data_IF_524589527320
#
_entry.id   IF_524589527320
#
_cell.length_a   1.000
_cell.length_b   1.000
_cell.length_c   1.000
_cell.angle_alpha   90.00
_cell.angle_beta   90.00
_cell.angle_gamma   90.00
#
_symmetry.space_group_name_H-M   'P 1'
#
loop_
_entity.id
_entity.type
_entity.pdbx_description
1 polymer ?
#
# COMPACT_ATOMS: atom_id res chain seq x y z
N UNK A 1 9.10 -31.85 12.82
CA UNK A 1 9.05 -31.59 11.41
C UNK A 1 7.99 -33.06 11.51
N UNK A 2 7.98 -33.87 12.06
CA UNK A 2 6.90 -34.80 12.01
C UNK A 2 5.59 -34.72 12.79
N UNK A 3 5.79 -33.53 13.72
CA UNK A 3 4.34 -32.75 14.32
C UNK A 3 3.76 -32.09 13.44
N UNK A 4 4.81 -31.26 12.71
CA UNK A 4 4.08 -30.20 11.37
C UNK A 4 3.84 -30.32 10.18
N UNK A 5 4.03 -32.21 10.08
CA UNK A 5 3.94 -32.55 8.61
C UNK A 5 2.59 -33.62 8.73
N UNK A 6 2.56 -34.23 10.10
CA UNK A 6 1.80 -35.91 10.66
C UNK A 6 0.24 -35.35 10.26
N UNK A 7 -0.20 -34.21 10.46
CA UNK A 7 -1.80 -33.76 10.86
C UNK A 7 -2.08 -32.87 8.93
N UNK A 8 -3.00 -33.11 8.43
CA UNK A 8 -3.51 -31.63 7.26
C UNK A 8 -3.51 -30.54 7.76
N UNK A 9 -2.90 -29.41 7.34
CA UNK A 9 -3.37 -28.11 7.54
C UNK A 9 -4.70 -27.85 6.81
N UNK A 10 -5.51 -27.14 8.14
CA UNK A 10 -6.93 -26.49 7.60
C UNK A 10 -7.07 -25.34 7.03
N UNK A 11 -6.24 -25.99 5.96
CA UNK A 11 -6.22 -24.32 4.82
C UNK A 11 -7.23 -24.78 3.45
N UNK A 12 -7.62 -23.53 3.29
CA UNK A 12 -8.91 -23.16 2.00
C UNK A 12 -7.94 -22.97 0.59
N UNK A 13 -6.24 -22.61 0.82
CA UNK A 13 -5.99 -22.63 -0.36
C UNK A 13 -4.55 -23.25 -0.39
N UNK A 14 -4.14 -23.77 -1.61
CA UNK A 14 -2.72 -24.63 -1.39
C UNK A 14 -1.27 -23.68 -1.31
N UNK A 15 -0.40 -24.32 -0.38
CA UNK A 15 0.66 -23.26 -0.13
C UNK A 15 1.93 -24.62 -0.20
N UNK A 16 3.00 -23.65 -0.64
CA UNK A 16 3.97 -24.11 -0.90
C UNK A 16 5.34 -23.97 0.30
N UNK A 17 5.67 -24.36 1.10
CA UNK A 17 6.51 -24.57 1.71
C UNK A 17 7.92 -24.94 0.85
N UNK A 18 8.60 -23.62 1.22
CA UNK A 18 10.66 -24.21 0.78
C UNK A 18 11.31 -24.49 2.01
N UNK A 19 12.62 -25.22 2.11
CA UNK A 19 13.29 -25.38 3.06
C UNK A 19 14.47 -25.19 2.32
N UNK A 20 15.47 -24.36 2.70
CA UNK A 20 16.76 -24.22 1.84
C UNK A 20 17.85 -24.80 2.64
N UNK A 21 18.43 -26.01 1.91
CA UNK A 21 19.35 -27.46 2.22
C UNK A 21 20.68 -26.74 2.36
N UNK A 22 20.81 -26.11 1.58
CA UNK A 22 22.11 -24.86 1.19
C UNK A 22 22.27 -23.77 0.37
N UNK A 23 23.15 -23.31 0.60
CA UNK A 23 23.38 -22.19 -0.48
C UNK A 23 24.98 -22.19 -0.75
N UNK A 24 25.22 -21.90 -1.75
CA UNK A 24 27.01 -21.93 -2.48
C UNK A 24 27.45 -20.62 -2.08
N UNK A 25 28.24 -20.36 -3.13
CA UNK A 25 29.53 -19.59 -2.64
C UNK A 25 28.14 -18.26 -2.79
N UNK A 26 27.55 -17.65 -3.17
CA UNK A 26 26.73 -16.41 -3.11
C UNK A 26 25.92 -16.24 -1.81
N UNK A 27 25.13 -17.45 -1.10
CA UNK A 27 25.04 -17.42 0.37
C UNK A 27 25.58 -17.51 1.31
N UNK A 28 27.06 -17.75 1.41
CA UNK A 28 28.26 -17.78 2.55
C UNK A 28 27.82 -18.94 3.23
N UNK A 29 26.67 -20.20 2.73
CA UNK A 29 27.07 -21.34 3.60
C UNK A 29 27.40 -22.31 2.87
N UNK A 30 27.62 -23.67 3.93
CA UNK A 30 28.16 -24.79 2.77
C UNK A 30 26.61 -25.54 2.44
N UNK A 31 26.92 -26.50 1.45
CA UNK A 31 25.76 -27.26 1.18
C UNK A 31 25.40 -28.56 2.10
N UNK A 32 24.77 -28.65 3.00
CA UNK A 32 24.54 -29.51 4.09
C UNK A 32 23.64 -30.89 3.31
N UNK A 33 24.30 -31.71 2.67
CA UNK A 33 23.69 -32.57 1.67
C UNK A 33 23.41 -33.94 3.13
N UNK A 34 23.89 -33.47 4.12
CA UNK A 34 22.85 -34.06 5.25
C UNK A 34 21.57 -33.73 5.55
N UNK A 35 20.87 -33.12 5.78
CA UNK A 35 20.54 -31.96 6.14
C UNK A 35 18.94 -32.05 4.88
N UNK A 36 19.34 -32.24 3.65
CA UNK A 36 18.40 -32.65 2.53
C UNK A 36 18.26 -33.59 2.75
N UNK A 37 18.96 -34.48 2.97
CA UNK A 37 18.49 -36.19 3.40
C UNK A 37 17.86 -36.25 4.41
N UNK A 38 18.10 -36.25 5.68
CA UNK A 38 17.43 -35.81 6.52
C UNK A 38 15.76 -35.36 6.57
N UNK A 39 15.84 -34.52 5.69
CA UNK A 39 14.77 -33.59 5.41
C UNK A 39 13.36 -34.46 4.76
N UNK A 40 14.09 -34.98 3.66
CA UNK A 40 13.62 -36.41 2.19
C UNK A 40 13.12 -37.55 3.74
N UNK A 41 14.00 -38.01 4.58
CA UNK A 41 13.49 -39.30 4.86
C UNK A 41 12.31 -38.99 5.91
N UNK A 42 12.01 -38.48 6.59
CA UNK A 42 11.44 -37.49 7.68
C UNK A 42 9.63 -37.55 6.30
N UNK A 43 9.90 -37.04 5.53
CA UNK A 43 8.81 -36.79 4.63
C UNK A 43 8.28 -38.26 4.07
N UNK A 44 9.13 -38.65 3.86
CA UNK A 44 8.98 -40.25 3.07
C UNK A 44 8.32 -41.07 4.26
N UNK A 45 8.60 -40.78 5.40
CA UNK A 45 8.49 -41.69 6.62
C UNK A 45 6.87 -41.30 7.14
N UNK A 46 6.47 -39.92 6.92
CA UNK A 46 5.00 -39.49 6.50
C UNK A 46 4.37 -39.82 5.43
N UNK A 47 4.86 -40.70 4.62
CA UNK A 47 3.90 -40.89 3.12
C UNK A 47 3.69 -39.91 2.36
N UNK A 48 4.58 -38.80 2.25
CA UNK A 48 5.09 -37.67 1.16
C UNK A 48 5.64 -38.66 0.15
N UNK A 49 5.31 -38.34 -0.97
CA UNK A 49 6.02 -39.11 -2.68
C UNK A 49 6.88 -37.82 -3.10
N UNK A 50 7.73 -37.96 -3.68
CA UNK A 50 8.90 -37.33 -4.64
C UNK A 50 8.53 -37.02 -5.73
N UNK A 51 7.64 -36.12 -6.02
CA UNK A 51 7.16 -35.37 -7.52
C UNK A 51 7.97 -34.69 -7.73
N UNK A 52 8.83 -34.90 -8.56
CA UNK A 52 9.88 -33.47 -9.50
C UNK A 52 8.73 -32.49 -10.00
N UNK A 53 7.65 -32.71 -10.78
CA UNK A 53 6.67 -32.25 -11.42
C UNK A 53 5.53 -31.21 -10.35
N UNK A 54 5.56 -31.57 -9.39
CA UNK A 54 4.65 -30.94 -8.33
C UNK A 54 4.40 -29.53 -8.68
N UNK A 55 3.47 -29.17 -8.41
CA UNK A 55 3.25 -27.70 -8.54
C UNK A 55 2.20 -27.07 -7.16
N UNK A 56 2.08 -25.78 -7.31
CA UNK A 56 1.03 -25.45 -6.57
C UNK A 56 -0.51 -25.49 -6.62
N UNK A 57 -0.80 -26.58 -6.80
CA UNK A 57 -2.43 -27.03 -7.05
C UNK A 57 -2.90 -28.35 -6.31
N UNK A 58 -3.88 -28.22 -5.37
CA UNK A 58 -4.39 -29.20 -4.61
C UNK A 58 -4.01 -30.76 -4.72
N UNK A 59 -3.87 -31.01 -5.96
CA UNK A 59 -3.51 -32.43 -6.53
C UNK A 59 -2.36 -32.70 -6.54
N UNK A 60 -1.49 -32.02 -6.17
CA UNK A 60 -0.01 -32.36 -5.53
C UNK A 60 -0.22 -32.28 -4.00
N UNK A 61 -1.10 -32.77 -3.34
CA UNK A 61 -1.17 -32.25 -1.93
C UNK A 61 -0.51 -33.62 -1.68
N UNK A 62 0.56 -33.64 -0.53
CA UNK A 62 1.37 -34.69 -0.08
C UNK A 62 2.28 -35.11 -0.78
N UNK A 63 2.86 -34.10 -1.52
CA UNK A 63 4.04 -34.39 -2.41
C UNK A 63 5.58 -33.21 -2.12
N UNK A 64 6.83 -33.79 -2.49
CA UNK A 64 7.86 -32.70 -2.29
C UNK A 64 8.72 -32.85 -3.15
N UNK A 65 9.14 -32.31 -3.54
CA UNK A 65 10.32 -31.95 -4.86
C UNK A 65 12.01 -31.07 -4.18
N UNK A 66 12.55 -31.73 -4.92
CA UNK A 66 14.08 -31.20 -4.77
C UNK A 66 14.58 -30.24 -6.12
N UNK A 67 14.80 -28.93 -5.78
CA UNK A 67 14.99 -27.71 -6.84
C UNK A 67 16.72 -27.55 -6.51
N UNK A 68 17.15 -27.06 -7.46
CA UNK A 68 18.56 -26.76 -7.49
C UNK A 68 18.14 -25.46 -8.34
N UNK A 69 18.37 -24.26 -7.49
CA UNK A 69 18.60 -23.18 -8.71
C UNK A 69 19.88 -22.58 -9.23
N UNK A 70 20.11 -23.16 -9.64
CA UNK A 70 21.43 -22.66 -10.86
C UNK A 70 21.91 -21.16 -11.12
N UNK A 71 21.12 -20.58 -11.08
CA UNK A 71 21.10 -18.79 -10.82
C UNK A 71 21.24 -18.50 -9.32
N UNK A 72 20.48 -18.67 -8.41
CA UNK A 72 20.80 -18.09 -7.01
C UNK A 72 21.61 -19.02 -6.13
N UNK A 73 22.25 -20.32 -7.22
CA UNK A 73 23.07 -21.35 -5.87
C UNK A 73 22.72 -21.99 -4.72
N UNK A 74 21.17 -22.36 -5.00
CA UNK A 74 20.27 -22.74 -3.70
C UNK A 74 20.11 -23.82 -4.14
N UNK A 75 20.27 -24.80 -3.02
CA UNK A 75 19.24 -26.32 -3.13
C UNK A 75 18.37 -26.01 -2.23
N UNK A 76 16.94 -26.25 -2.58
CA UNK A 76 15.87 -26.12 -1.76
C UNK A 76 15.06 -27.42 -2.03
N UNK A 77 13.94 -27.81 -0.70
CA UNK A 77 13.29 -28.76 -0.74
C UNK A 77 11.93 -28.13 -0.50
N UNK A 78 11.00 -28.46 -1.68
CA UNK A 78 9.41 -27.73 -1.80
C UNK A 78 9.01 -28.60 -1.32
N UNK A 79 8.05 -28.77 -0.57
CA UNK A 79 6.79 -29.36 0.29
C UNK A 79 5.85 -28.49 0.30
N UNK A 80 4.70 -29.66 -0.72
CA UNK A 80 3.11 -29.31 -0.37
C UNK A 80 2.79 -30.22 0.39
N UNK A 81 2.06 -29.60 1.83
CA UNK A 81 1.48 -30.44 2.66
C UNK A 81 -0.11 -30.63 1.78
N UNK A 82 -0.25 -31.47 3.05
CA UNK A 82 -2.02 -32.07 3.07
C UNK A 82 -2.78 -31.00 3.27
N UNK A 83 -4.12 -30.80 2.95
CA UNK A 83 -4.79 -29.97 3.54
C UNK A 83 -6.35 -30.58 4.05
N UNK A 84 -6.44 -30.02 4.49
CA UNK A 84 -8.37 -30.13 4.95
C UNK A 84 -9.11 -28.77 4.69
N UNK A 85 -9.77 -28.94 3.46
CA UNK A 85 -11.11 -27.71 3.10
C UNK A 85 -11.58 -27.47 4.99
N UNK A 86 -11.90 -26.58 5.62
CA UNK A 86 -12.23 -26.42 6.21
C UNK A 86 -13.88 -26.39 6.16
N UNK A 87 -14.44 -27.07 6.88
CA UNK A 87 -15.79 -27.60 6.79
C UNK A 87 -16.51 -26.36 8.37
N UNK A 88 -16.42 -25.33 7.89
CA UNK A 88 -17.11 -24.25 9.44
C UNK A 88 -18.57 -24.44 8.90
N UNK A 89 -18.90 -25.23 9.84
CA UNK A 89 -20.41 -24.98 10.03
C UNK A 89 -21.26 -23.63 10.13
N UNK A 90 -22.37 -23.63 9.52
CA UNK A 90 -23.17 -22.97 9.05
C UNK A 90 -24.55 -22.42 10.66
N UNK A 91 -23.54 -21.37 11.28
CA UNK A 91 -25.36 -21.01 11.82
C UNK A 91 -25.50 -19.34 11.42
N UNK A 92 -26.24 -18.92 11.21
CA UNK A 92 -26.53 -17.04 10.35
C UNK A 92 -26.55 -16.44 11.81
N UNK A 93 -25.44 -15.37 11.10
CA UNK A 93 -25.39 -13.99 12.06
C UNK A 93 -24.56 -13.01 10.98
N UNK A 94 -25.18 -12.14 10.49
CA UNK A 94 -24.37 -10.75 10.06
C UNK A 94 -23.39 -10.72 9.54
N UNK A 95 -23.87 -11.60 7.75
CA UNK A 95 -23.21 -11.23 6.37
C UNK A 95 -22.41 -9.88 6.60
N UNK A 96 -21.29 -9.48 6.08
CA UNK A 96 -20.26 -8.36 5.78
C UNK A 96 -18.99 -7.87 6.32
N UNK A 97 -19.04 -8.81 7.21
CA UNK A 97 -17.30 -8.52 7.98
C UNK A 97 -16.82 -9.95 7.42
N UNK A 98 -15.87 -9.86 5.83
CA UNK A 98 -14.74 -10.75 5.35
C UNK A 98 -14.01 -11.07 6.33
N UNK A 99 -13.94 -11.83 7.62
CA UNK A 99 -13.21 -12.04 8.40
C UNK A 99 -11.68 -12.17 7.41
N UNK A 100 -10.41 -11.25 7.65
CA UNK A 100 -9.44 -11.39 7.67
C UNK A 100 -9.03 -12.15 8.20
N UNK A 101 -8.70 -13.17 8.38
CA UNK A 101 -8.61 -14.40 9.16
C UNK A 101 -7.14 -14.10 9.21
N UNK A 102 -6.44 -13.38 9.97
CA UNK A 102 -4.81 -13.91 10.20
C UNK A 102 -4.93 -15.07 10.82
N UNK A 103 -3.85 -16.16 10.00
CA UNK A 103 -3.96 -17.14 10.43
C UNK A 103 -3.59 -17.50 11.99
N UNK A 104 -3.77 -19.06 11.72
CA UNK A 104 -3.52 -19.94 12.97
C UNK A 104 -5.07 -20.14 13.79
N UNK A 105 -5.24 -21.69 13.30
CA UNK A 105 -6.49 -21.90 14.55
C UNK A 105 -5.52 -22.77 15.48
N UNK A 106 -6.09 -22.51 16.85
CA UNK A 106 -5.41 -23.56 18.01
C UNK A 106 -4.11 -24.00 18.34
N UNK A 107 -3.29 -23.50 18.80
CA UNK A 107 -3.48 -23.82 20.66
C UNK A 107 -2.53 -22.71 21.36
N UNK A 108 -2.00 -21.73 20.79
CA UNK A 108 -1.33 -20.47 21.20
C UNK A 108 -1.99 -19.25 20.68
N UNK A 109 -2.88 -18.46 21.09
CA UNK A 109 -2.87 -17.20 20.50
C UNK A 109 -1.93 -15.98 20.72
N UNK A 110 -1.31 -15.98 19.72
CA UNK A 110 0.09 -15.14 19.39
C UNK A 110 -0.56 -13.87 20.16
N UNK A 111 0.26 -13.55 20.89
CA UNK A 111 0.18 -12.22 22.04
C UNK A 111 0.01 -11.38 20.18
N UNK A 112 -0.68 -10.41 20.49
CA UNK A 112 -0.69 -9.20 20.06
C UNK A 112 0.60 -8.25 19.96
N UNK A 113 1.57 -8.27 18.87
CA UNK A 113 2.68 -7.50 19.49
C UNK A 113 3.15 -6.48 20.00
N UNK A 114 3.58 -5.92 20.59
CA UNK A 114 3.55 -4.45 21.64
C UNK A 114 3.78 -3.49 20.23
N UNK A 115 3.07 -2.06 20.73
CA UNK A 115 3.43 -1.31 19.60
C UNK A 115 2.47 -1.17 18.18
N UNK A 116 1.94 -2.43 18.14
CA UNK A 116 1.71 -2.99 16.59
C UNK A 116 0.09 -1.41 16.40
N UNK A 117 -0.65 -1.76 15.05
CA UNK A 117 -1.32 -0.71 15.51
C UNK A 117 -2.55 -1.36 15.93
N UNK A 118 -2.71 -2.61 15.58
CA UNK A 118 -3.59 -3.57 16.17
C UNK A 118 -3.27 -3.43 17.92
N UNK A 119 -2.59 -3.75 18.56
CA UNK A 119 -2.07 -3.30 20.03
C UNK A 119 -2.51 -1.95 20.31
N UNK A 120 -1.89 -1.04 19.93
CA UNK A 120 -2.89 0.29 19.92
C UNK A 120 -4.03 0.96 20.11
N UNK A 121 -4.34 0.57 19.02
CA UNK A 121 -6.14 0.10 18.91
C UNK A 121 -7.03 -0.49 20.43
N UNK A 122 -6.30 -1.66 20.29
CA UNK A 122 -6.87 -2.29 21.27
C UNK A 122 -6.98 -1.96 22.89
N UNK A 123 -5.80 -1.57 22.97
CA UNK A 123 -5.68 -1.04 24.40
C UNK A 123 -5.31 0.52 24.78
N UNK A 124 -5.52 1.75 23.98
CA UNK A 124 -6.34 2.54 23.96
C UNK A 124 -7.19 3.04 24.57
N UNK A 125 -7.80 4.07 25.35
CA UNK A 125 -8.83 4.35 25.91
C UNK A 125 -9.88 5.21 24.74
N UNK A 126 -11.17 4.99 24.63
CA UNK A 126 -12.27 4.96 23.56
C UNK A 126 -11.87 6.46 23.24
N UNK A 127 -11.75 7.60 24.12
CA UNK A 127 -11.71 9.00 23.74
C UNK A 127 -10.15 9.08 22.79
N UNK A 128 -9.34 8.75 23.04
CA UNK A 128 -7.72 8.39 22.64
C UNK A 128 -7.84 7.76 21.17
N UNK A 129 -8.65 6.49 21.09
CA UNK A 129 -9.19 5.55 19.97
C UNK A 129 -9.89 6.71 18.98
N UNK A 130 -10.92 7.50 19.11
CA UNK A 130 -11.08 8.60 18.47
C UNK A 130 -10.87 9.41 17.53
N UNK A 131 -9.65 9.58 18.25
CA UNK A 131 -8.61 10.87 17.82
C UNK A 131 -7.68 10.03 16.80
N UNK A 132 -7.53 8.76 17.07
CA UNK A 132 -6.49 8.43 16.17
C UNK A 132 -7.25 7.43 15.10
N UNK A 133 -8.79 7.29 15.27
CA UNK A 133 -9.16 6.63 14.32
C UNK A 133 -9.59 8.33 13.01
N UNK A 134 -9.45 9.42 13.63
CA UNK A 134 -9.80 10.35 12.76
C UNK A 134 -8.19 10.63 11.70
N UNK A 135 -7.12 10.46 12.58
CA UNK A 135 -5.50 10.78 12.64
C UNK A 135 -4.98 9.99 11.60
N UNK A 136 -5.10 8.78 11.67
CA UNK A 136 -4.80 6.96 11.34
C UNK A 136 -5.40 6.80 10.24
N UNK A 137 -6.31 6.57 9.93
CA UNK A 137 -7.57 6.10 9.55
C UNK A 137 -8.28 7.08 8.42
N UNK A 138 -8.04 7.86 7.80
CA UNK A 138 -9.11 8.96 7.72
C UNK A 138 -9.30 7.89 5.89
N UNK A 139 -8.77 6.75 5.71
CA UNK A 139 -9.88 6.43 4.48
C UNK A 139 -10.86 5.26 4.86
N UNK A 140 -11.78 5.19 4.26
CA UNK A 140 -12.80 4.21 4.43
C UNK A 140 -12.15 2.79 4.44
N UNK A 141 -10.91 2.44 3.46
CA UNK A 141 -10.64 1.39 3.49
C UNK A 141 -9.40 0.78 4.45
N UNK A 142 -8.99 1.44 5.35
CA UNK A 142 -8.30 1.70 6.44
C UNK A 142 -9.26 1.62 7.61
N UNK A 143 -10.31 2.15 8.12
CA UNK A 143 -11.27 2.19 8.93
C UNK A 143 -12.30 0.77 8.95
N UNK A 144 -12.56 0.02 7.76
CA UNK A 144 -12.33 -1.52 7.16
C UNK A 144 -11.29 -2.26 8.11
N UNK A 145 -10.38 -2.01 7.97
CA UNK A 145 -9.64 -3.19 8.23
C UNK A 145 -8.70 -2.56 9.98
N UNK A 146 -9.13 -1.64 10.36
CA UNK A 146 -9.42 -1.44 11.71
C UNK A 146 -10.45 -2.01 12.57
N UNK A 147 -11.70 -1.44 11.69
CA UNK A 147 -12.94 -3.01 12.36
C UNK A 147 -12.29 -4.45 12.69
N UNK A 148 -11.93 -4.85 11.44
CA UNK A 148 -11.21 -6.24 11.74
C UNK A 148 -10.30 -6.45 12.17
N UNK A 149 -9.27 -5.66 12.84
CA UNK A 149 -8.21 -5.68 13.81
C UNK A 149 -8.77 -5.79 15.14
N UNK A 150 -9.98 -4.87 15.28
CA UNK A 150 -11.18 -4.92 16.68
C UNK A 150 -11.83 -6.09 16.94
N UNK A 151 -12.14 -6.64 16.05
CA UNK A 151 -13.17 -8.18 16.09
C UNK A 151 -12.23 -9.14 16.54
N UNK A 152 -10.74 -9.29 15.74
CA UNK A 152 -9.84 -10.67 16.39
C UNK A 152 -9.48 -9.93 17.54
N UNK A 153 -9.01 -8.41 18.00
CA UNK A 153 -8.40 -8.52 19.18
C UNK A 153 -9.79 -8.85 20.48
N UNK A 154 -11.24 -8.65 20.29
CA UNK A 154 -12.15 -8.84 20.94
C UNK A 154 -12.17 -10.83 21.11
N UNK A 155 -12.07 -11.19 19.76
CA UNK A 155 -11.65 -12.91 19.84
C UNK A 155 -10.99 -13.63 20.60
N UNK A 156 -9.38 -12.51 20.56
CA UNK A 156 -8.48 -12.63 21.53
C UNK A 156 -8.59 -12.72 22.69
N UNK A 157 -8.89 -11.36 23.80
CA UNK A 157 -9.79 -11.54 24.77
C UNK A 157 -10.84 -12.07 25.29
N UNK A 158 -11.28 -12.92 24.36
CA UNK A 158 -12.97 -13.82 24.78
C UNK A 158 -12.08 -15.09 25.19
N UNK A 159 -11.03 -15.53 24.47
CA UNK A 159 -10.21 -17.08 24.38
C UNK A 159 -9.16 -16.41 25.71
N UNK A 160 -8.84 -15.50 26.59
CA UNK A 160 -8.22 -15.44 27.39
C UNK A 160 -9.04 -15.29 28.69
N UNK A 161 -10.32 -15.27 28.39
CA UNK A 161 -11.37 -15.08 29.24
C UNK A 161 -11.35 -17.14 29.78
N UNK A 162 -12.17 -17.16 28.67
CA UNK A 162 -12.40 -18.84 28.30
C UNK A 162 -10.96 -19.50 29.35
N UNK A 163 -9.87 -19.15 29.20
CA UNK A 163 -8.83 -19.91 29.44
C UNK A 163 -8.49 -19.80 30.80
N UNK A 164 -8.85 -18.50 31.23
CA UNK A 164 -9.03 -17.78 32.76
C UNK A 164 -10.54 -18.81 33.37
N UNK A 165 -11.57 -19.12 32.59
CA UNK A 165 -12.38 -19.91 33.35
C UNK A 165 -12.08 -21.44 32.99
N UNK A 166 -11.04 -21.57 32.32
CA UNK A 166 -10.75 -22.93 32.67
C UNK A 166 -10.04 -23.11 33.95
N UNK A 167 -9.17 -22.24 34.53
CA UNK A 167 -8.50 -22.81 35.97
C UNK A 167 -7.08 -22.46 35.00
N UNK A 168 -6.87 -22.00 33.96
CA UNK A 168 -5.40 -22.11 33.27
C UNK A 168 -4.65 -20.56 33.87
N UNK A 169 -3.36 -20.83 34.50
CA UNK A 169 -2.89 -19.18 34.43
C UNK A 169 -2.28 -18.94 33.33
N UNK A 170 -2.87 -17.58 32.69
CA UNK A 170 -2.05 -16.42 31.41
C UNK A 170 -0.57 -16.54 32.17
N UNK A 171 0.50 -16.04 30.58
CA UNK A 171 1.31 -15.90 30.91
C UNK A 171 1.10 -14.21 31.11
N UNK A 172 2.58 -13.77 31.43
CA UNK A 172 2.53 -12.34 31.65
C UNK A 172 2.24 -11.50 30.91
N UNK A 173 2.43 -11.53 29.58
CA UNK A 173 2.11 -10.80 28.08
C UNK A 173 0.36 -10.77 28.11
N UNK A 174 -0.18 -12.06 28.30
CA UNK A 174 -1.25 -12.20 28.53
C UNK A 174 -2.30 -11.18 29.34
N UNK A 175 -1.72 -11.78 30.55
CA UNK A 175 -2.28 -10.88 31.44
C UNK A 175 -2.30 -9.65 31.76
N UNK A 176 -0.93 -9.02 31.19
CA UNK A 176 -0.97 -7.63 31.40
C UNK A 176 -2.06 -7.15 29.55
N UNK A 177 -1.90 -7.82 28.87
CA UNK A 177 -3.31 -7.16 27.80
C UNK A 177 -4.21 -7.49 27.93
N UNK A 178 -4.66 -8.41 29.13
CA UNK A 178 -6.42 -8.79 29.96
C UNK A 178 -6.34 -7.28 30.55
N UNK A 179 -5.40 -7.32 31.59
CA UNK A 179 -5.75 -6.21 32.22
C UNK A 179 -5.66 -4.57 31.71
N UNK A 180 -5.06 -4.73 30.75
CA UNK A 180 -5.22 -3.27 29.89
C UNK A 180 -6.63 -3.02 29.23
N UNK A 181 -7.39 -3.82 29.25
CA UNK A 181 -8.29 -3.72 28.02
C UNK A 181 -9.83 -3.79 28.87
N UNK A 182 -10.30 -2.53 29.18
CA UNK A 182 -11.43 -2.39 29.86
C UNK A 182 -12.46 -3.55 29.77
N UNK A 183 -13.49 -3.95 30.35
CA UNK A 183 -14.08 -4.94 29.70
C UNK A 183 -15.66 -3.76 28.81
N UNK A 184 -16.04 -4.45 27.85
CA UNK A 184 -17.02 -3.11 27.07
C UNK A 184 -16.50 -2.47 26.17
N UNK A 185 -15.02 -2.44 26.37
CA UNK A 185 -14.54 -1.14 25.79
C UNK A 185 -14.45 -1.46 24.35
N UNK A 186 -13.97 -2.83 23.50
CA UNK A 186 -13.83 -2.78 22.08
C UNK A 186 -15.42 -2.90 21.10
N UNK A 187 -15.93 -3.39 21.75
CA UNK A 187 -17.68 -3.04 21.42
C UNK A 187 -18.27 -1.84 21.48
N UNK A 188 -17.70 -0.87 22.44
CA UNK A 188 -17.67 0.54 22.08
C UNK A 188 -17.19 0.96 20.76
N UNK A 189 -15.63 0.78 20.85
CA UNK A 189 -14.82 0.82 19.51
C UNK A 189 -15.48 0.83 18.36
N UNK A 190 -16.08 -0.53 18.39
CA UNK A 190 -16.40 -1.07 17.07
C UNK A 190 -17.22 -0.50 16.75
N UNK A 191 -18.84 -0.23 17.65
CA UNK A 191 -19.74 0.28 17.07
C UNK A 191 -19.45 2.15 16.81
N UNK A 192 -18.53 2.44 17.29
CA UNK A 192 -17.95 4.10 16.73
C UNK A 192 -17.08 3.63 15.45
N UNK A 193 -16.37 3.17 14.89
CA UNK A 193 -16.16 2.85 13.96
C UNK A 193 -17.02 2.27 13.02
N UNK A 194 -18.10 1.31 12.72
CA UNK A 194 -18.91 0.86 11.76
C UNK A 194 -20.11 2.90 11.92
N UNK A 195 -20.46 3.43 13.11
CA UNK A 195 -20.85 4.30 12.48
C UNK A 195 -19.75 5.75 11.56
N UNK A 196 -19.05 6.00 12.01
CA UNK A 196 -17.60 6.88 11.05
C UNK A 196 -17.65 6.51 10.14
N UNK A 197 -17.33 4.47 9.46
CA UNK A 197 -17.48 4.16 8.30
C UNK A 197 -18.91 4.77 7.26
N UNK A 198 -20.50 4.27 8.35
CA UNK A 198 -21.74 4.96 7.93
C UNK A 198 -21.31 6.12 7.70
N UNK A 199 -21.03 7.11 8.20
CA UNK A 199 -21.25 8.98 7.75
C UNK A 199 -20.16 8.96 7.34
N UNK A 200 -19.03 8.28 6.68
CA UNK A 200 -18.26 8.39 5.25
C UNK A 200 -18.79 7.90 4.04
N UNK A 201 -19.92 7.02 4.25
CA UNK A 201 -20.51 6.57 2.90
C UNK A 201 -21.76 7.78 2.62
N UNK A 202 -22.53 8.22 3.71
CA UNK A 202 -23.46 9.00 3.40
C UNK A 202 -23.44 10.61 3.37
N UNK A 203 -21.97 10.75 3.13
CA UNK A 203 -20.73 12.14 3.05
C UNK A 203 -20.46 12.28 2.25
N UNK A 204 -20.44 11.30 1.34
CA UNK A 204 -19.91 10.44 -0.13
C UNK A 204 -18.58 10.65 -0.57
N UNK A 205 -17.44 10.71 0.93
CA UNK A 205 -15.81 10.81 1.13
C UNK A 205 -15.40 9.74 0.84
N UNK A 206 -15.83 9.03 -0.01
CA UNK A 206 -15.19 7.55 -0.44
C UNK A 206 -13.97 8.27 -1.93
N UNK A 207 -13.10 6.98 -1.74
CA UNK A 207 -12.02 7.55 -2.79
C UNK A 207 -12.45 6.15 -4.24
N UNK A 208 -12.10 6.07 -5.45
CA UNK A 208 -12.40 5.21 -6.38
C UNK A 208 -12.24 3.90 -5.94
N UNK A 209 -11.46 3.60 -5.31
CA UNK A 209 -11.09 1.90 -5.00
C UNK A 209 -11.86 1.55 -3.84
N UNK A 210 -12.49 2.54 -3.13
CA UNK A 210 -13.26 2.51 -2.09
C UNK A 210 -14.75 1.85 -2.72
N UNK A 211 -15.40 2.89 -3.56
CA UNK A 211 -16.47 2.98 -4.62
C UNK A 211 -16.76 1.61 -5.54
N UNK A 212 -15.66 1.58 -5.80
CA UNK A 212 -15.55 0.13 -6.69
C UNK A 212 -16.44 -1.40 -5.82
N UNK A 213 -14.98 -1.35 -4.37
CA UNK A 213 -15.36 -2.23 -3.58
C UNK A 213 -16.64 -2.45 -2.79
N UNK A 214 -17.19 -1.01 -2.30
CA UNK A 214 -18.70 -1.18 -1.91
C UNK A 214 -19.95 -1.17 -3.01
N UNK A 215 -19.47 -1.22 -4.13
CA UNK A 215 -20.78 -1.68 -5.36
C UNK A 215 -20.29 -3.29 -5.77
N UNK A 216 -19.11 -3.56 -5.38
CA UNK A 216 -18.83 -4.97 -5.49
C UNK A 216 -19.45 -6.10 -4.73
N UNK A 217 -19.25 -5.84 -3.18
CA UNK A 217 -19.80 -6.00 -1.93
C UNK A 217 -21.63 -6.14 -2.18
N UNK A 218 -22.25 -4.86 -2.22
CA UNK A 218 -23.45 -4.63 -2.91
C UNK A 218 -24.04 -5.86 -3.76
N UNK A 219 -23.33 -5.67 -4.65
CA UNK A 219 -23.49 -6.65 -6.60
C UNK A 219 -23.56 -8.27 -5.70
N UNK A 220 -22.68 -8.33 -5.31
CA UNK A 220 -22.73 -9.72 -4.32
C UNK A 220 -23.96 -10.38 -3.28
N UNK A 221 -24.29 -9.40 -2.60
CA UNK A 221 -25.00 -9.02 -1.60
C UNK A 221 -26.83 -9.12 -2.41
N UNK A 222 -27.02 -8.52 -3.39
CA UNK A 222 -28.01 -8.67 -4.60
C UNK A 222 -27.96 -9.86 -5.35
N UNK A 223 -27.23 -10.53 -5.74
CA UNK A 223 -26.82 -11.93 -6.00
C UNK A 223 -27.19 -12.45 -5.33
N UNK A 224 -26.98 -12.62 -3.83
CA UNK A 224 -27.23 -13.78 -2.91
C UNK A 224 -28.58 -13.63 -2.27
N UNK A 225 -29.26 -11.94 -2.06
CA UNK A 225 -30.63 -12.51 -1.90
C UNK A 225 -31.18 -12.77 -2.99
N UNK A 226 -31.44 -12.41 -4.42
CA UNK A 226 -31.89 -12.94 -5.30
C UNK A 226 -31.96 -14.53 -5.50
N UNK A 227 -30.98 -14.94 -5.41
CA UNK A 227 -31.19 -16.68 -5.45
C UNK A 227 -32.13 -17.22 -4.21
N UNK A 228 -31.50 -16.19 -2.69
CA UNK A 228 -32.52 -16.98 -1.95
C UNK A 228 -34.43 -16.46 -1.90
N UNK A 229 -34.35 -15.31 -2.64
CA UNK A 229 -36.19 -15.59 -2.95
C UNK A 229 -36.33 -16.48 -3.96
N UNK A 230 -35.47 -16.63 -4.95
CA UNK A 230 -35.96 -17.53 -5.89
C UNK A 230 -36.24 -19.05 -5.16
N UNK A 231 -35.36 -19.19 -4.23
CA UNK A 231 -35.49 -20.60 -3.52
C UNK A 231 -36.66 -20.14 -2.32
N UNK A 232 -36.45 -18.67 -1.86
CA UNK A 232 -38.10 -18.93 -0.81
C UNK A 232 -39.55 -18.93 -1.31
N UNK A 233 -39.00 -18.23 -3.17
CA UNK A 233 -40.59 -18.67 -3.49
C UNK A 233 -40.66 -20.17 -3.81
N UNK A 234 -39.99 -21.32 -4.70
CA UNK A 234 -39.82 -22.40 -4.92
C UNK A 234 -40.48 -22.90 -3.64
N UNK A 235 -40.00 -22.69 -2.29
CA UNK A 235 -40.15 -22.91 -0.76
C UNK A 235 -41.50 -23.01 -0.33
N UNK A 236 -42.49 -21.98 -1.31
CA UNK A 236 -43.74 -21.21 -0.63
C UNK A 236 -44.12 -20.86 0.75
N UNK A 237 -42.71 -19.80 1.20
CA UNK A 237 -42.25 -19.34 2.26
C UNK A 237 -42.93 -18.00 1.83
N UNK A 238 -44.34 -17.81 1.99
CA UNK A 238 -44.19 -16.03 1.77
C UNK A 238 -43.86 -14.85 2.50
N UNK A 239 -43.61 -15.61 3.91
CA UNK A 239 -42.79 -14.52 5.09
C UNK A 239 -41.41 -14.24 4.99
N UNK A 240 -40.75 -15.46 4.24
CA UNK A 240 -39.50 -15.22 4.00
C UNK A 240 -38.68 -14.46 3.02
N UNK A 241 -40.05 -14.76 1.52
CA UNK A 241 -40.17 -13.84 0.35
C UNK A 241 -40.58 -12.58 0.77
N UNK A 242 -40.81 -11.98 1.77
CA UNK A 242 -41.33 -10.28 2.30
C UNK A 242 -40.00 -9.87 2.65
N UNK A 243 -39.57 -10.55 3.36
CA UNK A 243 -38.77 -9.77 4.31
C UNK A 243 -37.57 -9.58 3.66
N UNK A 244 -36.58 -11.17 2.68
CA UNK A 244 -35.68 -10.67 1.67
C UNK A 244 -35.92 -10.06 0.37
N UNK A 245 -37.63 -9.39 -0.33
CA UNK A 245 -37.36 -8.41 -0.99
C UNK A 245 -37.08 -6.93 -0.27
N UNK A 246 -38.08 -6.93 0.96
CA UNK A 246 -37.53 -5.93 1.68
C UNK A 246 -35.74 -5.65 1.95
N UNK A 247 -35.46 -6.79 2.08
CA UNK A 247 -33.80 -6.61 2.03
C UNK A 247 -33.53 -6.06 0.76
N UNK A 248 -34.07 -7.13 -0.38
CA UNK A 248 -33.50 -6.56 -1.70
C UNK A 248 -33.77 -4.83 -2.22
N UNK A 249 -34.79 -4.64 -1.99
CA UNK A 249 -34.83 -2.85 -1.81
C UNK A 249 -33.96 -1.93 -1.11
N UNK A 250 -33.64 -2.27 0.09
CA UNK A 250 -32.50 -1.42 0.50
C UNK A 250 -31.34 -1.66 -0.12
N UNK A 251 -30.78 -2.87 -0.36
CA UNK A 251 -29.26 -3.11 -1.15
C UNK A 251 -29.38 -2.15 -2.51
N UNK A 252 -30.52 -2.32 -3.19
CA UNK A 252 -30.46 -1.58 -4.58
C UNK A 252 -31.26 -0.11 -3.96
N UNK A 253 -31.40 0.36 -2.91
CA UNK A 253 -31.35 2.25 -2.73
C UNK A 253 -29.76 2.44 -2.42
N UNK A 254 -29.40 1.29 -1.27
CA UNK A 254 -27.68 1.69 -1.32
C UNK A 254 -26.61 1.76 -2.65
N UNK A 255 -27.44 0.89 -3.32
CA UNK A 255 -26.39 0.80 -4.61
C UNK A 255 -27.06 2.16 -5.64
N UNK A 256 -27.82 2.47 -5.36
CA UNK A 256 -28.31 4.21 -5.97
C UNK A 256 -27.24 4.91 -5.52
N UNK A 257 -27.16 5.27 -4.34
CA UNK A 257 -26.53 6.21 -3.54
C UNK A 257 -25.40 5.94 -3.61
N UNK A 258 -24.56 4.67 -3.93
CA UNK A 258 -23.17 4.46 -4.16
C UNK A 258 -22.51 5.17 -5.48
N UNK A 259 -23.75 4.78 -6.14
CA UNK A 259 -23.30 5.18 -8.24
C UNK A 259 -23.40 7.24 -8.30
N UNK A 260 -24.04 7.43 -7.35
CA UNK A 260 -24.12 8.85 -7.23
C UNK A 260 -23.11 9.73 -6.61
N UNK A 261 -21.98 8.96 -5.73
CA UNK A 261 -20.74 9.51 -5.52
C UNK A 261 -20.06 10.03 -6.21
N UNK A 262 -19.45 11.03 -6.04
CA UNK A 262 -18.61 11.45 -6.96
C UNK A 262 -17.04 11.30 -6.16
N UNK A 263 -16.17 10.40 -6.47
CA UNK A 263 -15.04 9.63 -6.05
C UNK A 263 -14.29 10.88 -5.49
N UNK A 264 -13.60 10.96 -4.17
CA UNK A 264 -12.53 11.72 -4.35
C UNK A 264 -11.12 11.29 -4.63
N UNK A 265 -10.04 12.15 -4.64
CA UNK A 265 -8.78 11.81 -4.93
C UNK A 265 -8.13 10.95 -3.83
N UNK A 266 -7.25 9.79 -3.96
CA UNK A 266 -6.68 9.62 -2.65
C UNK A 266 -5.84 10.26 -1.96
N UNK A 267 -5.78 9.82 -0.63
CA UNK A 267 -4.87 10.28 0.34
C UNK A 267 -3.43 10.87 0.24
N UNK A 268 -3.12 11.92 0.50
CA UNK A 268 -1.54 12.06 0.27
C UNK A 268 -0.61 11.44 1.15
N UNK A 269 0.53 11.00 0.75
CA UNK A 269 1.28 10.10 1.28
C UNK A 269 2.23 10.83 2.71
N UNK A 270 2.52 10.36 3.76
CA UNK A 270 2.84 11.00 4.59
C UNK A 270 3.72 11.76 4.63
N UNK A 271 5.23 11.40 3.99
CA UNK A 271 6.59 11.95 3.42
C UNK A 271 6.40 12.38 2.06
N UNK A 272 5.22 13.07 1.47
CA UNK A 272 4.98 13.07 0.21
C UNK A 272 5.94 14.81 -0.09
N UNK A 273 6.44 15.92 1.15
CA UNK A 273 6.61 16.51 1.17
C UNK A 273 8.51 16.62 0.23
N UNK A 274 9.08 15.55 0.94
CA UNK A 274 9.99 15.14 1.11
C UNK A 274 10.63 13.99 -0.08
N UNK A 275 9.79 13.43 -0.54
CA UNK A 275 9.69 12.62 -1.50
C UNK A 275 9.67 13.10 -3.06
N UNK A 276 8.86 14.88 -2.71
CA UNK A 276 8.29 15.40 -3.36
C UNK A 276 9.92 16.47 -3.92
N UNK A 277 11.05 16.47 -3.08
CA UNK A 277 12.33 17.20 -2.76
C UNK A 277 13.38 16.57 -3.39
N UNK A 278 13.26 14.95 -3.66
CA UNK A 278 14.67 13.65 -3.83
C UNK A 278 14.17 13.74 -5.62
N UNK A 279 12.51 13.87 -5.82
CA UNK A 279 12.45 13.66 -7.16
C UNK A 279 13.03 14.80 -7.65
N UNK A 280 12.79 15.60 -7.00
CA UNK A 280 13.12 17.36 -7.61
C UNK A 280 14.85 16.97 -8.05
N UNK A 281 15.70 16.48 -7.01
CA UNK A 281 16.95 16.43 -6.98
C UNK A 281 17.21 15.37 -8.39
N UNK A 282 17.05 14.40 -8.18
CA UNK A 282 16.50 13.08 -8.93
C UNK A 282 16.35 13.44 -10.88
N UNK A 283 15.83 14.47 -10.92
CA UNK A 283 15.36 15.09 -12.74
C UNK A 283 16.46 15.81 -13.11
N UNK A 284 17.41 16.33 -12.43
CA UNK A 284 18.66 16.36 -13.54
C UNK A 284 19.80 15.64 -13.26
N UNK A 285 19.48 14.26 -12.60
CA UNK A 285 20.76 13.21 -12.92
C UNK A 285 20.02 12.54 -13.93
N UNK A 286 18.56 12.26 -13.94
CA UNK A 286 17.82 11.84 -15.12
C UNK A 286 18.55 12.29 -16.25
N UNK A 287 18.24 13.60 -16.31
CA UNK A 287 18.67 14.57 -17.50
C UNK A 287 20.23 13.81 -18.22
N UNK A 288 21.13 14.03 -17.23
CA UNK A 288 22.50 14.18 -17.36
C UNK A 288 22.61 12.23 -17.64
N UNK A 289 21.74 10.84 -17.25
CA UNK A 289 21.82 10.11 -17.61
C UNK A 289 21.61 9.75 -19.34
N UNK A 290 20.49 10.91 -19.88
CA UNK A 290 19.83 10.92 -20.90
C UNK A 290 20.78 11.38 -22.03
N UNK A 291 21.42 12.47 -21.41
CA UNK A 291 22.15 13.20 -22.57
C UNK A 291 23.42 12.36 -22.54
N UNK A 292 23.79 11.45 -21.87
CA UNK A 292 25.61 10.81 -21.71
C UNK A 292 25.07 9.55 -22.54
N UNK A 293 23.85 9.32 -22.93
CA UNK A 293 24.10 7.47 -23.35
C UNK A 293 24.51 7.66 -24.80
N UNK A 294 25.92 7.14 -25.04
CA UNK A 294 26.78 6.85 -25.24
C UNK A 294 28.14 7.29 -25.38
N UNK A 295 28.39 7.77 -24.43
CA UNK A 295 29.53 9.08 -23.98
C UNK A 295 30.20 8.29 -22.96
N UNK A 296 32.05 8.67 -23.56
CA UNK A 296 32.06 7.63 -21.61
C UNK A 296 32.16 9.05 -20.76
N UNK A 297 31.33 8.63 -19.85
CA UNK A 297 31.67 9.26 -18.57
C UNK A 297 32.54 9.66 -17.71
N UNK A 298 32.88 10.89 -17.27
CA UNK A 298 34.15 11.18 -16.86
C UNK A 298 33.89 10.72 -15.16
N UNK A 299 34.72 10.31 -14.37
CA UNK A 299 34.71 9.64 -12.90
C UNK A 299 33.94 10.71 -11.93
N UNK A 300 34.00 12.24 -12.51
CA UNK A 300 32.52 13.18 -11.49
C UNK A 300 31.25 12.21 -11.88
N UNK A 301 31.22 12.41 -13.40
CA UNK A 301 29.34 11.91 -13.60
C UNK A 301 29.03 10.57 -13.23
N UNK A 302 30.32 9.69 -12.97
CA UNK A 302 29.91 8.34 -12.95
C UNK A 302 29.60 8.16 -10.76
N UNK A 303 30.01 9.84 -10.47
CA UNK A 303 30.17 9.76 -8.51
C UNK A 303 28.49 10.29 -8.81
N UNK A 304 27.96 11.04 -9.26
CA UNK A 304 26.96 11.81 -9.52
C UNK A 304 25.77 10.58 -9.94
N UNK A 305 26.00 9.93 -10.60
CA UNK A 305 25.02 8.88 -11.18
C UNK A 305 24.94 7.65 -9.81
N UNK A 306 25.84 7.94 -9.24
CA UNK A 306 25.88 6.66 -7.91
C UNK A 306 24.82 7.38 -6.83
N UNK A 307 24.82 8.58 -6.67
CA UNK A 307 24.04 9.22 -6.21
C UNK A 307 22.43 9.28 -6.45
N UNK A 308 22.22 9.29 -7.67
CA UNK A 308 20.93 8.91 -8.08
C UNK A 308 20.75 7.31 -7.47
N UNK A 309 21.02 6.36 -7.38
CA UNK A 309 20.86 5.30 -6.61
C UNK A 309 20.70 5.59 -5.33
N UNK A 310 20.66 6.15 -4.47
CA UNK A 310 20.87 6.33 -3.23
C UNK A 310 19.44 7.26 -3.06
N UNK A 311 19.27 7.92 -4.01
CA UNK A 311 18.31 8.54 -4.03
C UNK A 311 16.85 8.05 -4.47
N UNK A 312 16.79 6.95 -4.78
CA UNK A 312 16.01 6.02 -5.45
C UNK A 312 15.75 5.29 -4.01
N UNK A 313 16.59 4.54 -3.77
CA UNK A 313 16.34 3.98 -2.80
C UNK A 313 16.07 4.57 -1.20
N UNK A 314 16.38 5.86 -1.36
CA UNK A 314 15.78 6.74 -0.07
C UNK A 314 14.17 7.14 -0.73
N UNK A 315 13.73 7.41 -1.83
CA UNK A 315 12.39 7.25 -2.11
C UNK A 315 11.54 5.88 -1.57
N UNK A 316 12.33 4.86 -1.99
CA UNK A 316 11.44 4.02 -1.86
C UNK A 316 11.02 3.53 -0.72
N UNK A 317 12.17 4.08 0.63
CA UNK A 317 12.14 3.75 1.79
C UNK A 317 11.07 4.70 2.16
N UNK A 318 11.40 5.73 2.28
CA UNK A 318 9.97 7.02 2.73
C UNK A 318 8.60 6.39 1.96
N UNK A 319 8.75 6.44 0.70
CA UNK A 319 7.10 5.64 -0.20
C UNK A 319 6.75 4.10 1.16
N UNK A 320 7.27 3.31 1.66
CA UNK A 320 6.72 2.01 2.38
C UNK A 320 6.64 3.05 3.79
N UNK A 321 7.69 3.77 3.94
CA UNK A 321 7.52 4.56 5.34
C UNK A 321 6.28 5.07 5.38
N UNK A 322 5.58 5.90 4.46
CA UNK A 322 4.38 6.33 4.06
C UNK A 322 2.80 5.63 4.13
N UNK A 323 3.34 4.80 4.39
CA UNK A 323 1.98 2.91 4.48
C UNK A 323 1.35 3.26 6.00
N UNK A 324 -0.37 4.04 5.37
CA UNK A 324 -0.93 4.26 6.82
C UNK A 324 -1.36 2.93 7.54
N UNK A 325 -1.96 2.51 8.77
CA UNK A 325 -2.52 2.00 9.81
C UNK A 325 -3.68 1.01 8.34
N UNK A 326 -3.89 -0.34 8.40
CA UNK A 326 -4.47 -1.21 8.54
C UNK A 326 -4.70 -0.56 6.64
N UNK A 327 -4.22 0.05 6.04
CA UNK A 327 -3.92 0.07 4.33
C UNK A 327 -3.92 -1.61 3.69
N UNK A 328 -4.41 -1.58 3.01
CA UNK A 328 -4.03 -2.75 1.73
C UNK A 328 -3.04 -2.57 0.75
N UNK A 329 -2.45 -3.73 0.14
CA UNK A 329 -1.43 -3.63 -0.50
C UNK A 329 -2.07 -2.78 -1.93
N UNK A 330 -3.36 -3.29 -2.39
CA UNK A 330 -3.85 -2.40 -3.33
C UNK A 330 -4.28 -0.97 -3.50
N UNK A 331 -4.56 -1.09 -2.55
CA UNK A 331 -5.37 0.79 -2.06
C UNK A 331 -3.83 1.76 -2.05
N UNK A 332 -2.92 0.94 -0.82
CA UNK A 332 -1.40 1.61 -1.04
C UNK A 332 -0.87 1.64 -2.32
N UNK A 333 -0.64 0.81 -3.61
CA UNK A 333 -0.43 1.13 -4.75
C UNK A 333 -0.81 2.25 -5.63
N UNK A 334 -2.37 2.20 -5.38
CA UNK A 334 -3.59 3.12 -6.25
C UNK A 334 -2.51 4.35 -5.47
N UNK A 335 -2.97 4.72 -4.27
CA UNK A 335 -2.23 6.12 -3.86
C UNK A 335 -0.57 6.37 -4.06
N UNK A 336 0.08 5.66 -4.34
CA UNK A 336 1.62 5.76 -4.89
C UNK A 336 1.62 6.13 -6.12
N UNK A 337 0.85 5.38 -6.91
CA UNK A 337 0.84 5.56 -8.13
C UNK A 337 0.21 7.13 -8.68
N UNK A 338 -0.65 7.65 -7.88
CA UNK A 338 -1.39 8.58 -8.03
C UNK A 338 -0.38 9.85 -7.27
N UNK A 339 0.42 9.78 -6.14
CA UNK A 339 1.98 10.43 -6.14
C UNK A 339 2.62 10.56 -7.20
N UNK A 340 2.66 9.56 -7.58
CA UNK A 340 4.11 9.26 -8.88
C UNK A 340 3.37 10.30 -10.45
N UNK A 341 2.42 9.98 -10.36
CA UNK A 341 1.48 10.54 -11.32
C UNK A 341 1.29 12.27 -11.27
N UNK A 342 1.31 12.69 -10.05
CA UNK A 342 1.20 14.38 -9.87
C UNK A 342 2.88 14.78 -9.90
N UNK A 343 3.37 14.33 -9.14
CA UNK A 343 4.87 14.36 -9.79
C UNK A 343 5.23 14.40 -11.33
N UNK A 344 4.92 13.47 -11.76
CA UNK A 344 4.80 13.36 -13.21
C UNK A 344 4.35 14.80 -13.94
N UNK A 345 3.34 14.94 -13.81
CA UNK A 345 2.46 16.08 -14.41
C UNK A 345 2.91 17.29 -14.26
N UNK A 346 3.57 17.73 -13.10
CA UNK A 346 4.47 18.95 -12.35
C UNK A 346 5.61 19.15 -13.18
N UNK A 347 6.23 18.01 -13.63
CA UNK A 347 7.36 17.87 -14.58
C UNK A 347 6.87 18.37 -15.62
N UNK A 348 6.08 17.59 -16.76
CA UNK A 348 5.04 17.89 -17.41
C UNK A 348 5.31 19.63 -17.78
N UNK A 349 4.63 20.03 -16.71
CA UNK A 349 4.23 21.77 -16.48
C UNK A 349 5.41 22.21 -16.58
N UNK A 350 6.35 22.11 -15.78
CA UNK A 350 7.57 22.52 -15.73
C UNK A 350 8.76 22.74 -16.87
N UNK A 351 8.74 22.08 -17.59
CA UNK A 351 8.67 21.30 -19.14
C UNK A 351 8.13 22.86 -20.36
N UNK A 352 6.80 22.95 -20.14
CA UNK A 352 6.04 23.46 -21.14
C UNK A 352 6.50 25.83 -20.35
N UNK A 353 6.25 25.84 -19.12
CA UNK A 353 6.94 27.09 -18.73
C UNK A 353 8.38 27.47 -19.53
N UNK A 354 8.89 27.58 -20.38
CA UNK A 354 10.13 28.38 -21.28
C UNK A 354 9.28 29.88 -20.76
N UNK A 355 10.73 30.67 -20.43
CA UNK A 355 10.33 32.42 -19.92
C UNK A 355 9.86 32.80 -21.48
N UNK A 356 9.13 33.43 -21.52
CA UNK A 356 8.23 34.34 -22.50
C UNK A 356 8.93 35.37 -22.31
N UNK A 357 10.36 35.66 -22.84
CA UNK A 357 11.25 36.89 -22.86
C UNK A 357 12.13 36.38 -24.15
N UNK A 358 12.05 36.33 -25.56
CA UNK A 358 12.43 36.04 -26.62
C UNK A 358 11.54 36.79 -27.78
N UNK A 359 11.46 38.05 -27.90
CA UNK A 359 10.92 38.18 -29.14
C UNK A 359 11.46 37.52 -30.53
N UNK A 360 10.62 37.20 -31.55
CA UNK A 360 11.55 36.53 -32.35
C UNK A 360 11.88 38.11 -33.28
N UNK A 361 13.76 37.81 -33.29
CA UNK A 361 13.87 38.35 -34.37
C UNK A 361 14.64 37.26 -35.62
N UNK A 362 14.18 37.10 -36.43
CA UNK A 362 14.21 36.05 -37.36
C UNK A 362 15.70 36.50 -38.06
N UNK A 363 16.69 36.29 -37.97
CA UNK A 363 18.01 36.45 -38.53
C UNK A 363 18.29 34.92 -39.68
N UNK A 364 18.60 35.00 -40.44
CA UNK A 364 18.98 33.88 -41.41
C UNK A 364 20.15 33.48 -41.20
N UNK A 365 20.90 32.04 -40.81
CA UNK A 365 22.33 31.39 -40.27
C UNK A 365 23.08 32.07 -41.42
N UNK A 366 24.27 32.30 -41.13
CA UNK A 366 25.79 32.52 -42.19
C UNK A 366 25.70 31.16 -42.16
N UNK A 367 25.65 30.92 -43.59
CA UNK A 367 26.50 29.91 -44.57
C UNK A 367 27.92 29.61 -43.51
N UNK A 368 28.15 28.37 -43.53
CA UNK A 368 29.75 27.95 -43.25
C UNK A 368 30.57 28.46 -44.40
N UNK A 369 31.51 29.07 -43.95
CA UNK A 369 32.10 29.94 -45.03
C UNK A 369 33.58 29.59 -44.07
N UNK A 370 34.81 28.56 -44.88
CA UNK A 370 35.84 28.18 -44.53
C UNK A 370 37.25 29.17 -44.17
N UNK A 371 37.66 29.69 -43.20
CA UNK A 371 38.77 31.05 -42.89
C UNK A 371 40.02 29.88 -43.45
N UNK A 372 40.90 30.07 -43.87
CA UNK A 372 42.04 29.74 -43.83
C UNK A 372 42.78 31.15 -42.69
N UNK A 373 43.94 30.82 -42.51
CA UNK A 373 44.70 31.82 -41.61
C UNK A 373 45.77 33.00 -42.59
N UNK A 374 45.29 34.05 -42.43
CA UNK A 374 45.96 35.06 -42.96
C UNK A 374 45.24 35.76 -43.65
N UNK A 375 44.24 36.99 -42.83
CA UNK A 375 43.88 37.86 -43.54
C UNK A 375 43.55 38.70 -42.38
N UNK A 376 44.29 40.08 -42.44
CA UNK A 376 44.25 41.26 -41.35
C UNK A 376 42.51 42.24 -41.63
N UNK A 377 42.08 42.06 -40.69
CA UNK A 377 40.49 42.63 -40.31
C UNK A 377 40.81 44.74 -41.02
N UNK A 378 39.69 45.32 -41.74
CA UNK A 378 39.65 46.60 -41.87
C UNK A 378 38.45 47.07 -40.49
N UNK A 379 39.31 47.90 -39.97
CA UNK A 379 38.08 48.70 -39.08
C UNK A 379 37.56 49.82 -39.91
N UNK A 380 36.68 50.00 -40.16
CA UNK A 380 35.70 51.37 -40.87
C UNK A 380 34.43 51.11 -40.64
N UNK A 381 34.31 51.88 -39.12
CA UNK A 381 32.71 52.79 -39.30
C UNK A 381 33.06 53.62 -37.47
N UNK A 382 33.78 54.38 -37.24
CA UNK A 382 33.36 55.58 -36.20
C UNK A 382 32.91 56.66 -36.74
N UNK A 383 32.03 57.20 -36.85
CA UNK A 383 31.56 58.37 -36.65
C UNK A 383 30.22 58.69 -35.27
N UNK A 384 30.77 59.50 -34.60
CA UNK A 384 30.76 60.54 -33.83
C UNK A 384 29.41 61.43 -33.38
N UNK A 385 29.86 61.79 -32.39
CA UNK A 385 28.83 62.39 -31.55
C UNK A 385 27.59 63.79 -31.53
N UNK A 386 26.25 64.13 -31.46
CA UNK A 386 25.61 65.54 -31.18
C UNK A 386 25.34 65.17 -29.61
N UNK A 387 25.87 66.26 -28.70
CA UNK A 387 25.32 66.49 -27.31
C UNK A 387 23.62 67.71 -27.77
N UNK A 388 22.94 67.00 -27.02
CA UNK A 388 21.95 67.95 -26.03
C UNK A 388 21.17 67.45 -24.64
N UNK A 389 21.33 68.01 -23.74
CA UNK A 389 20.96 68.05 -22.28
C UNK A 389 19.57 68.86 -22.11
N UNK A 390 18.85 68.71 -20.84
CA UNK A 390 18.56 67.75 -20.16
C UNK A 390 16.75 68.04 -20.26
N UNK A 391 16.54 67.65 -18.61
CA UNK A 391 15.23 67.62 -17.59
C UNK A 391 14.30 66.50 -18.15
N UNK A 392 13.91 65.78 -16.99
CA UNK A 392 13.44 66.00 -15.62
C UNK A 392 12.86 65.01 -15.13
N UNK A 393 12.88 64.74 -13.43
CA UNK A 393 11.81 64.19 -13.07
C UNK A 393 12.18 62.18 -12.89
N UNK A 394 12.61 61.41 -11.64
CA UNK A 394 11.95 61.80 -10.40
C UNK A 394 11.13 60.31 -10.24
N UNK A 395 12.33 59.76 -9.44
CA UNK A 395 11.45 58.43 -8.73
C UNK A 395 10.55 58.15 -8.52
N UNK A 396 9.62 56.35 -8.89
CA UNK A 396 8.53 55.88 -8.30
C UNK A 396 8.51 55.58 -6.86
N UNK A 397 9.72 55.23 -6.47
CA UNK A 397 10.15 54.68 -5.19
C UNK A 397 9.52 55.58 -4.25
N UNK A 398 9.42 57.39 -4.72
CA UNK A 398 9.46 58.13 -3.35
C UNK A 398 8.43 58.33 -2.73
N UNK A 399 7.14 58.02 -3.92
CA UNK A 399 5.53 58.33 -3.98
C UNK A 399 4.63 57.54 -2.91
N UNK A 400 5.47 56.33 -2.04
CA UNK A 400 4.28 55.42 -1.53
C UNK A 400 4.41 55.28 -0.03
N UNK A 401 5.74 56.40 0.51
CA UNK A 401 6.04 56.56 1.66
C UNK A 401 5.53 57.51 2.84
N UNK A 402 4.39 58.21 1.51
CA UNK A 402 4.14 59.88 2.28
C UNK A 402 2.44 60.06 2.70
N UNK A 403 1.89 58.83 2.78
CA UNK A 403 0.50 58.91 3.07
C UNK A 403 -0.05 58.18 4.25
N UNK A 404 0.49 59.00 6.08
CA UNK A 404 0.14 59.00 7.12
C UNK A 404 -0.38 60.17 7.69
N UNK A 405 -1.67 60.09 8.38
CA UNK A 405 -2.09 61.57 8.91
C UNK A 405 -3.72 61.24 8.54
N UNK A 406 -4.48 60.67 9.11
CA UNK A 406 -4.95 61.29 10.68
C UNK A 406 -6.24 60.35 11.25
N UNK A 407 -6.56 60.73 12.54
CA UNK A 407 -8.10 60.83 13.29
C UNK A 407 -8.31 59.12 13.10
N UNK A 408 -8.62 58.88 14.67
CA UNK A 408 -8.84 59.07 16.07
C UNK A 408 -8.49 58.11 17.28
#
# INVERSE_FOLDING_TARGET
MTDAFSEPLPLNDMIRITFVTGAGKLGRQKYDEGAAKALTSTLRNLGFEEDRGASCVVECAGSFKLQHDTGKNLKTVVVFPKITAGTGGADGGVAGVASLSLAGGSDNVAPIPEGSPEHMVTVSSVAVFEKMLKSKCPSWAQKKGCLAALVCSKEIVEALDATLMSGTPLTDVEQDLYDAVPPGSLANKEAHVKKEMQTQVEEGKLTNLEKDILLHQNGERLGTLTLEIEESVREKKPKKTEKLKAMKEKAEARKKLLEDIVPKAPHRLRNEPEITKLRAELRPLQKMEDDTKGRLLSVKETATLARKDEILEEIEALEGASRGWFEDDEAFAVRLEASRATARAKDKQKATKKPAGASGSSRPKPATTWVTPGSKKPAWNQKKAAKKKPVGGGGVFAAMMALDSDSD
#
